data_IF_207434761994
#
_entry.id   IF_207434761994
#
_cell.length_a   1.000
_cell.length_b   1.000
_cell.length_c   1.000
_cell.angle_alpha   90.00
_cell.angle_beta   90.00
_cell.angle_gamma   90.00
#
_symmetry.space_group_name_H-M   'P 1'
#
loop_
_entity.id
_entity.type
_entity.pdbx_description
1 polymer ?
#
# COMPACT_ATOMS: atom_id res chain seq x y z
N UNK A 1 -3.04 0.19 5.75
CA UNK A 1 -3.96 0.76 4.86
C UNK A 1 -5.22 0.28 4.56
N UNK A 2 -6.15 2.13 4.28
CA UNK A 2 -7.65 2.05 4.06
C UNK A 2 -8.07 2.84 2.98
N UNK A 3 -8.72 2.38 1.92
CA UNK A 3 -8.92 2.77 0.64
C UNK A 3 -10.00 2.75 -0.04
N UNK A 4 -10.64 3.15 -0.56
CA UNK A 4 -11.68 2.61 -1.36
C UNK A 4 -11.41 1.71 -3.02
N UNK A 5 -12.72 0.74 -2.56
CA UNK A 5 -12.85 -0.12 -3.41
C UNK A 5 -12.81 0.01 -4.88
N UNK A 6 -11.83 -0.04 -5.67
CA UNK A 6 -11.95 0.45 -6.99
C UNK A 6 -10.85 -0.51 -8.37
N UNK A 7 -11.56 -0.86 -9.22
CA UNK A 7 -10.70 -1.82 -9.94
C UNK A 7 -9.39 -1.28 -10.39
N UNK A 8 -8.13 -1.94 -10.73
CA UNK A 8 -6.97 -1.08 -10.88
C UNK A 8 -6.11 -0.72 -10.28
N UNK A 9 -6.90 -0.73 -8.49
CA UNK A 9 -5.88 -0.55 -7.45
C UNK A 9 -4.95 -1.27 -6.86
N UNK A 10 -5.16 -2.69 -6.93
CA UNK A 10 -3.86 -3.67 -6.85
C UNK A 10 -2.75 -3.70 -7.34
N UNK A 11 -3.34 -3.21 -8.74
CA UNK A 11 -2.16 -2.80 -10.29
C UNK A 11 -1.09 -1.31 -9.27
N UNK A 12 -2.24 -0.68 -9.15
CA UNK A 12 -1.52 1.00 -8.87
C UNK A 12 -0.34 0.53 -7.76
N UNK A 13 -0.64 -0.09 -6.43
CA UNK A 13 -0.27 -0.53 -5.38
C UNK A 13 1.52 -1.23 -5.60
N UNK A 14 1.24 -2.14 -6.69
CA UNK A 14 2.17 -3.32 -7.01
C UNK A 14 2.99 -2.56 -7.90
N UNK A 15 2.71 -1.26 -8.70
CA UNK A 15 3.90 -0.46 -9.38
C UNK A 15 4.14 -0.02 -8.17
N UNK A 16 4.13 1.14 -8.07
CA UNK A 16 4.79 2.21 -6.62
C UNK A 16 5.72 1.09 -6.57
N UNK A 17 5.31 -0.34 -5.78
CA UNK A 17 6.75 -1.28 -5.43
C UNK A 17 8.05 -1.94 -6.33
N UNK A 18 7.23 -2.14 -7.19
CA UNK A 18 7.76 -2.56 -8.73
C UNK A 18 8.97 -1.19 -8.78
N UNK A 19 8.45 0.07 -8.81
CA UNK A 19 9.18 1.41 -9.64
C UNK A 19 10.24 1.58 -8.17
N UNK A 20 9.89 1.35 -6.80
CA UNK A 20 10.86 1.16 -5.66
C UNK A 20 12.13 0.33 -6.06
N UNK A 21 11.50 -0.55 -6.41
CA UNK A 21 12.47 -1.91 -6.43
C UNK A 21 12.31 -2.22 -5.44
N UNK A 22 11.20 -2.76 -4.22
CA UNK A 22 11.39 -3.10 -2.95
C UNK A 22 10.41 -4.54 -3.50
N UNK A 23 10.84 -5.00 -2.09
CA UNK A 23 10.21 -6.40 -2.31
C UNK A 23 9.37 -6.41 -1.06
N UNK A 24 7.85 -6.69 -1.58
CA UNK A 24 6.94 -7.28 -1.21
C UNK A 24 7.25 -8.79 -0.43
N UNK A 25 6.98 -9.15 0.56
CA UNK A 25 6.80 -10.20 1.02
C UNK A 25 5.52 -11.08 1.77
N UNK A 26 4.47 -10.03 1.66
CA UNK A 26 3.12 -10.56 1.97
C UNK A 26 2.56 -9.38 1.80
N UNK A 27 1.14 -9.45 0.72
CA UNK A 27 0.11 -8.62 0.72
C UNK A 27 -1.27 -9.24 0.82
N UNK A 28 -2.03 -8.67 1.86
CA UNK A 28 -3.39 -9.24 1.98
C UNK A 28 -4.15 -7.98 1.78
N UNK A 29 -5.35 -8.28 0.89
CA UNK A 29 -6.53 -7.65 0.59
C UNK A 29 -7.91 -7.87 1.27
N UNK A 30 -8.46 -7.01 1.25
CA UNK A 30 -10.11 -7.58 1.94
C UNK A 30 -10.90 -6.50 1.44
N UNK A 31 -11.45 -6.66 0.65
CA UNK A 31 -12.59 -5.68 0.50
C UNK A 31 -13.68 -5.97 1.27
N UNK A 32 -14.58 -4.24 1.51
CA UNK A 32 -16.42 -4.73 2.05
C UNK A 32 -16.87 -4.61 1.19
N UNK A 33 -18.08 -5.14 1.73
CA UNK A 33 -19.90 -5.11 1.02
C UNK A 33 -19.72 -3.24 0.96
N UNK A 34 -18.98 -2.37 1.81
CA UNK A 34 -19.32 -0.78 1.69
C UNK A 34 -18.37 -0.34 0.45
N UNK A 35 -17.70 -0.90 -0.43
CA UNK A 35 -16.50 0.18 -1.51
C UNK A 35 -15.65 0.32 -0.26
N UNK A 36 -14.84 -0.07 0.69
CA UNK A 36 -13.62 -0.09 1.22
C UNK A 36 -12.94 -1.00 1.19
N UNK A 37 -11.41 -0.77 1.06
CA UNK A 37 -10.88 -2.18 0.81
C UNK A 37 -9.52 -1.77 2.05
N UNK A 38 -9.51 -3.24 2.88
CA UNK A 38 -8.32 -3.06 3.59
C UNK A 38 -7.08 -3.55 3.21
N UNK A 39 -6.04 -3.32 3.05
CA UNK A 39 -4.81 -3.48 2.46
C UNK A 39 -3.83 -3.83 3.67
N UNK A 40 -3.14 -4.53 4.01
CA UNK A 40 -2.39 -5.38 4.65
C UNK A 40 -0.68 -5.55 3.91
N UNK A 41 0.40 -5.21 4.38
CA UNK A 41 1.44 -5.29 3.48
C UNK A 41 2.56 -5.41 4.69
N UNK A 42 3.37 -6.54 4.11
CA UNK A 42 4.91 -7.23 4.68
C UNK A 42 5.58 -6.71 3.46
N UNK A 43 6.86 -5.77 3.77
CA UNK A 43 7.82 -5.72 2.63
C UNK A 43 9.37 -4.96 3.87
N UNK A 44 10.57 -4.98 3.29
CA UNK A 44 11.50 -5.11 4.16
C UNK A 44 12.25 -3.61 3.38
N UNK A 45 12.63 -2.84 4.12
CA UNK A 45 13.05 -1.70 3.64
C UNK A 45 14.42 -1.61 4.22
N UNK A 46 15.75 -0.88 3.53
CA UNK A 46 16.70 -0.71 3.96
C UNK A 46 17.06 0.65 4.78
N UNK A 47 15.69 1.49 5.15
CA UNK A 47 16.40 2.61 5.82
C UNK A 47 14.71 3.58 6.17
N UNK A 48 14.99 4.40 6.91
CA UNK A 48 13.60 5.14 7.29
C UNK A 48 13.33 5.89 6.14
N UNK A 49 14.15 6.51 5.41
CA UNK A 49 14.00 7.61 4.13
C UNK A 49 12.97 6.54 2.66
N UNK A 50 13.44 5.81 2.67
CA UNK A 50 12.91 4.58 1.75
C UNK A 50 11.81 4.12 1.96
N UNK A 51 10.87 4.03 3.33
CA UNK A 51 9.85 3.56 3.95
C UNK A 51 8.95 5.16 3.43
N UNK A 52 9.67 5.85 4.01
CA UNK A 52 9.07 7.44 3.76
C UNK A 52 8.52 7.53 2.94
N UNK A 53 9.59 7.52 1.81
CA UNK A 53 8.94 7.47 0.21
C UNK A 53 8.25 6.75 -0.34
N UNK A 54 8.03 5.86 0.11
CA UNK A 54 7.13 4.78 -0.58
C UNK A 54 5.92 5.17 0.77
N UNK A 55 5.53 5.13 1.96
CA UNK A 55 4.80 6.15 2.50
C UNK A 55 3.80 7.27 1.21
N UNK A 56 4.64 7.83 1.03
CA UNK A 56 4.31 9.40 0.50
C UNK A 56 3.69 8.92 -1.38
N UNK A 57 4.51 7.93 -1.46
CA UNK A 57 3.95 7.35 -3.15
C UNK A 57 2.36 6.31 -3.16
N UNK A 58 2.32 5.72 -2.05
CA UNK A 58 0.72 5.39 -1.71
C UNK A 58 -0.09 6.48 -1.27
N UNK A 59 0.54 7.24 -0.68
CA UNK A 59 -0.51 8.45 -0.51
C UNK A 59 -1.11 8.95 -1.66
N UNK A 60 -0.33 9.56 -2.47
CA UNK A 60 -0.69 9.86 -3.83
C UNK A 60 -2.00 9.04 -4.61
N UNK A 61 -1.98 7.67 -4.39
CA UNK A 61 -2.70 6.91 -5.03
C UNK A 61 -4.49 7.56 -4.65
N UNK A 62 -4.95 7.62 -6.03
CA UNK A 62 -6.08 8.12 -5.82
C UNK A 62 -7.27 6.66 -5.18
N UNK A 63 -7.73 7.08 -4.06
CA UNK A 63 -8.27 6.33 -3.76
C UNK A 63 -7.91 5.41 -2.24
N UNK A 64 -6.60 6.25 -2.20
CA UNK A 64 -6.18 5.88 -0.29
C UNK A 64 -6.74 6.63 0.27
N UNK A 65 -7.70 6.59 1.30
CA UNK A 65 -7.78 6.97 2.73
C UNK A 65 -7.27 7.13 3.90
N UNK A 66 -6.25 6.19 4.25
CA UNK A 66 -5.64 6.15 5.77
C UNK A 66 -4.30 5.28 5.65
N UNK A 67 -3.31 5.10 5.90
CA UNK A 67 -1.98 4.40 5.89
C UNK A 67 -1.22 4.43 6.99
N UNK A 68 -1.76 3.33 7.96
CA UNK A 68 -1.30 2.99 9.28
C UNK A 68 -0.02 2.26 9.35
N UNK A 69 1.21 2.66 10.21
CA UNK A 69 2.04 1.30 10.12
C UNK A 69 1.49 0.33 11.33
N UNK A 70 1.81 -0.97 10.99
CA UNK A 70 1.78 -2.17 12.11
C UNK A 70 3.31 -2.03 12.36
N UNK A 71 3.25 -1.70 14.18
CA UNK A 71 4.73 -2.02 14.69
C UNK A 71 4.83 -3.40 14.52
N UNK A 72 6.09 -4.14 13.98
CA UNK A 72 6.83 -4.93 14.50
C UNK A 72 7.91 -4.80 15.06
#
# INVERSE_FOLDING_TARGET
MYANDRQGFLMDISKVFTEAKIDVKSMNVRTSKKGTATIDMGFIVNGREELHAIIEKLRQLQGVLDIERTTG
#
